data_IF_938765974867
#
_entry.id   IF_938765974867
#
_cell.length_a   1.000
_cell.length_b   1.000
_cell.length_c   1.000
_cell.angle_alpha   90.00
_cell.angle_beta   90.00
_cell.angle_gamma   90.00
#
_symmetry.space_group_name_H-M   'P 1'
#
loop_
_entity.id
_entity.type
_entity.pdbx_description
1 polymer ?
#
# COMPACT_ATOMS: atom_id res chain seq x y z
N UNK A 1 -13.71 6.66 13.92
CA UNK A 1 -13.27 6.76 15.66
C UNK A 1 -13.18 5.23 15.81
N UNK A 2 -12.16 4.77 15.57
CA UNK A 2 -11.74 3.40 16.24
C UNK A 2 -12.54 3.36 17.44
N UNK A 3 -13.59 3.21 17.81
CA UNK A 3 -14.22 2.77 19.54
C UNK A 3 -13.32 1.94 19.93
N UNK A 4 -13.10 2.32 21.34
CA UNK A 4 -12.72 1.10 22.41
C UNK A 4 -12.90 -0.46 22.04
N UNK A 5 -12.83 -0.70 21.54
CA UNK A 5 -12.68 -2.45 21.26
C UNK A 5 -11.65 -2.78 21.94
N UNK A 6 -11.49 -3.51 22.56
CA UNK A 6 -10.56 -4.86 23.35
C UNK A 6 -10.29 -5.73 22.62
N UNK A 7 -8.99 -5.39 20.95
CA UNK A 7 -9.18 -6.23 20.47
C UNK A 7 -7.76 -7.18 21.55
N UNK A 8 -7.71 -8.59 21.37
CA UNK A 8 -6.63 -9.16 21.68
C UNK A 8 -5.09 -8.48 21.15
N UNK A 9 -4.26 -8.32 21.93
CA UNK A 9 -3.68 -7.57 22.07
C UNK A 9 -2.13 -8.91 21.15
N UNK A 10 -2.53 -8.89 19.50
CA UNK A 10 -1.40 -10.00 18.64
C UNK A 10 -0.36 -9.23 18.07
N UNK A 11 0.53 -9.59 17.76
CA UNK A 11 1.02 -8.79 16.60
C UNK A 11 0.70 -9.00 15.52
N UNK A 12 0.75 -7.40 14.41
CA UNK A 12 0.04 -7.42 13.64
C UNK A 12 1.22 -6.94 12.25
N UNK A 13 0.62 -7.94 11.34
CA UNK A 13 1.33 -7.65 10.11
C UNK A 13 0.47 -7.15 9.10
N UNK A 14 0.80 -5.66 8.70
CA UNK A 14 -0.25 -4.94 7.88
C UNK A 14 0.65 -4.53 6.92
N UNK A 15 0.03 -3.76 5.68
CA UNK A 15 0.67 -3.35 4.59
C UNK A 15 -0.08 -3.11 3.39
N UNK A 16 0.98 -2.26 1.92
CA UNK A 16 -0.08 -1.89 1.38
C UNK A 16 1.31 -1.77 -0.17
N UNK A 17 0.89 -2.25 -1.13
CA UNK A 17 1.15 -1.90 -2.48
C UNK A 17 1.41 -0.24 -3.01
N UNK A 18 2.47 -0.15 -4.02
CA UNK A 18 2.23 1.26 -4.50
C UNK A 18 1.03 1.94 -5.03
N UNK A 19 0.55 1.35 -5.82
CA UNK A 19 -0.42 1.64 -7.08
C UNK A 19 -1.92 1.17 -6.42
N UNK A 20 -2.36 0.86 -5.02
CA UNK A 20 -3.40 0.26 -4.83
C UNK A 20 -4.51 0.34 -5.21
N UNK A 21 -5.18 2.09 -5.25
CA UNK A 21 -6.37 2.68 -5.61
C UNK A 21 -6.40 2.67 -7.59
N UNK A 22 -5.70 2.83 -7.89
CA UNK A 22 -5.47 2.66 -9.53
C UNK A 22 -6.35 1.39 -10.26
N UNK A 23 -6.45 0.12 -10.07
CA UNK A 23 -7.62 -0.81 -10.63
C UNK A 23 -8.88 -0.31 -10.49
N UNK A 24 -9.24 0.19 -9.34
CA UNK A 24 -10.64 0.55 -8.82
C UNK A 24 -11.17 2.30 -9.63
N UNK A 25 -9.91 2.85 -9.31
CA UNK A 25 -10.07 4.27 -10.15
C UNK A 25 -10.46 3.98 -11.89
N UNK A 26 -9.78 3.27 -12.46
CA UNK A 26 -9.83 2.84 -14.11
C UNK A 26 -11.01 1.57 -13.99
N UNK A 27 -11.48 1.43 -13.03
CA UNK A 27 -12.83 0.63 -13.21
C UNK A 27 -14.11 1.21 -13.24
N UNK A 28 -14.14 2.23 -12.24
CA UNK A 28 -15.18 3.27 -11.95
C UNK A 28 -15.11 4.05 -13.13
N UNK A 29 -14.23 4.92 -13.37
CA UNK A 29 -14.08 6.01 -14.46
C UNK A 29 -13.56 5.45 -15.63
N UNK A 30 -14.49 4.85 -16.66
CA UNK A 30 -14.24 4.40 -17.62
C UNK A 30 -13.87 5.61 -18.87
N UNK A 31 -13.81 7.02 -18.76
CA UNK A 31 -13.20 7.83 -19.23
C UNK A 31 -12.24 8.77 -18.55
N UNK A 32 -11.82 9.36 -18.97
CA UNK A 32 -10.86 10.36 -18.57
C UNK A 32 -11.74 11.78 -17.45
N UNK A 33 -11.22 11.55 -16.44
CA UNK A 33 -11.42 13.05 -15.46
C UNK A 33 -11.11 13.89 -15.52
N UNK A 34 -11.84 15.38 -15.94
CA UNK A 34 -11.47 16.22 -16.10
C UNK A 34 -11.24 16.85 -14.68
N UNK A 35 -10.57 18.01 -14.74
CA UNK A 35 -9.57 18.80 -13.42
C UNK A 35 -12.00 19.74 -12.79
N UNK A 36 -12.64 19.29 -13.44
CA UNK A 36 -13.93 19.94 -12.89
C UNK A 36 -14.53 18.65 -12.37
N UNK A 37 -14.35 17.70 -12.77
CA UNK A 37 -14.81 16.33 -12.38
C UNK A 37 -14.06 15.86 -11.07
N UNK A 38 -12.66 15.98 -10.97
CA UNK A 38 -11.84 15.64 -10.01
C UNK A 38 -12.28 17.07 -9.01
N UNK A 39 -12.17 17.81 -8.67
CA UNK A 39 -12.91 19.00 -7.97
C UNK A 39 -14.39 18.92 -7.08
N UNK A 40 -15.28 17.87 -8.11
CA UNK A 40 -16.34 17.39 -7.87
C UNK A 40 -16.46 16.52 -6.54
N UNK A 41 -15.60 15.59 -7.37
CA UNK A 41 -15.24 14.62 -6.66
C UNK A 41 -15.08 14.97 -5.18
N UNK A 42 -13.81 15.74 -5.17
CA UNK A 42 -12.98 15.86 -3.54
C UNK A 42 -14.43 16.54 -3.00
N UNK A 43 -14.87 17.39 -3.58
CA UNK A 43 -16.08 18.70 -2.59
C UNK A 43 -17.25 17.48 -2.11
N UNK A 44 -17.77 16.62 -3.14
CA UNK A 44 -18.26 15.82 -2.59
C UNK A 44 -18.18 14.60 -0.96
N UNK A 45 -16.61 13.83 -1.26
CA UNK A 45 -15.63 13.52 -0.56
C UNK A 45 -15.71 13.52 0.66
N UNK A 46 -15.05 14.92 0.63
CA UNK A 46 -14.07 15.84 2.03
C UNK A 46 -15.12 16.77 2.71
N UNK A 47 -16.55 17.20 1.79
CA UNK A 47 -16.89 18.51 2.67
C UNK A 47 -16.38 19.99 2.92
N UNK A 48 -16.28 19.81 4.07
CA UNK A 48 -15.71 21.12 4.82
C UNK A 48 -14.02 21.32 4.67
N UNK A 49 -13.58 19.73 4.23
CA UNK A 49 -12.01 19.74 3.91
C UNK A 49 -11.42 20.04 2.56
N UNK A 50 -12.63 19.70 1.82
CA UNK A 50 -11.98 20.07 0.22
C UNK A 50 -11.21 20.87 0.27
N UNK A 51 -10.94 22.06 0.42
CA UNK A 51 -9.70 23.18 -0.20
C UNK A 51 -8.72 22.65 0.42
N UNK A 52 -8.67 22.40 1.68
CA UNK A 52 -6.93 21.53 2.12
C UNK A 52 -6.87 20.36 1.06
N UNK A 53 -7.85 19.40 0.85
CA UNK A 53 -7.74 18.16 0.14
C UNK A 53 -6.89 18.37 -1.14
N UNK A 54 -7.46 20.04 -1.82
CA UNK A 54 -7.18 20.62 -3.04
C UNK A 54 -6.18 21.18 -2.74
N UNK A 55 -5.13 21.71 -1.66
CA UNK A 55 -4.20 22.26 -1.67
C UNK A 55 -2.94 21.15 -1.19
N UNK A 56 -3.28 20.07 -0.81
CA UNK A 56 -2.13 18.69 -0.50
C UNK A 56 -2.28 17.98 -1.81
N UNK A 57 -3.40 17.45 -2.86
CA UNK A 57 -3.65 16.85 -3.72
C UNK A 57 -3.97 17.86 -4.92
N UNK A 58 -3.07 18.41 -5.78
CA UNK A 58 -3.71 19.62 -6.43
C UNK A 58 -3.93 19.16 -7.77
N UNK A 59 -4.91 19.50 -8.62
CA UNK A 59 -5.10 18.80 -10.01
C UNK A 59 -3.95 19.26 -10.89
N UNK A 60 -3.77 18.60 -11.47
CA UNK A 60 -2.52 18.91 -12.46
C UNK A 60 -3.26 19.19 -13.87
N UNK A 61 -2.26 20.08 -15.09
CA UNK A 61 -2.55 20.26 -16.14
C UNK A 61 -3.21 19.23 -16.98
N UNK A 62 -3.04 18.04 -16.78
CA UNK A 62 -3.30 17.01 -17.86
C UNK A 62 -4.98 16.19 -17.92
N UNK A 63 -5.30 16.18 -19.01
CA UNK A 63 -6.71 16.22 -19.43
C UNK A 63 -7.11 14.73 -18.50
N UNK A 64 -6.16 14.37 -17.88
CA UNK A 64 -7.31 13.04 -17.20
C UNK A 64 -5.89 13.21 -15.52
N UNK A 65 -6.89 13.11 -15.03
CA UNK A 65 -7.12 13.46 -13.30
C UNK A 65 -7.48 11.58 -13.02
N UNK A 66 -7.45 10.77 -13.60
CA UNK A 66 -7.56 9.38 -12.81
C UNK A 66 -6.07 8.81 -11.79
N UNK A 67 -4.89 9.46 -12.80
CA UNK A 67 -4.02 9.02 -11.61
C UNK A 67 -3.71 9.83 -10.22
N UNK A 68 -3.85 11.06 -10.01
CA UNK A 68 -4.02 11.32 -8.75
C UNK A 68 -4.86 11.55 -8.09
N UNK A 69 -6.48 10.53 -8.79
CA UNK A 69 -7.46 10.62 -7.69
C UNK A 69 -6.77 8.74 -7.52
N UNK A 70 -6.37 8.28 -7.84
CA UNK A 70 -5.85 6.67 -7.63
C UNK A 70 -4.37 7.13 -6.52
N UNK A 71 -3.48 8.29 -6.68
CA UNK A 71 -2.61 8.12 -5.68
C UNK A 71 -3.40 8.57 -4.44
N UNK A 72 -4.34 10.03 -4.73
CA UNK A 72 -4.76 10.16 -3.40
C UNK A 72 -5.60 9.16 -2.21
N UNK A 73 -5.82 8.31 -3.11
CA UNK A 73 -7.08 7.30 -2.62
C UNK A 73 -6.67 6.24 -2.29
N UNK A 74 -5.20 5.90 -2.48
CA UNK A 74 -3.99 4.86 -2.19
C UNK A 74 -3.11 5.24 -1.08
N UNK A 75 -3.24 6.48 -1.08
CA UNK A 75 -2.82 6.90 0.17
C UNK A 75 -4.01 7.18 1.42
N UNK A 76 -5.33 7.77 1.14
CA UNK A 76 -5.92 8.12 2.03
C UNK A 76 -6.92 6.59 2.77
N UNK A 77 -7.49 6.20 1.25
CA UNK A 77 -7.66 5.01 2.32
C UNK A 77 -7.61 3.76 2.44
N UNK A 78 -6.24 3.51 1.84
CA UNK A 78 -5.50 2.13 2.52
C UNK A 78 -4.19 2.54 3.10
N UNK A 79 -2.90 3.13 2.42
CA UNK A 79 -1.91 3.57 3.03
C UNK A 79 -1.74 4.05 4.49
N UNK A 80 -2.27 4.95 4.35
CA UNK A 80 -2.40 6.08 5.82
C UNK A 80 -3.49 5.42 6.91
N UNK A 81 -4.80 4.78 6.33
CA UNK A 81 -5.50 3.71 7.49
C UNK A 81 -4.67 2.70 7.81
N UNK A 82 -3.94 2.39 7.26
CA UNK A 82 -3.15 1.14 7.32
C UNK A 82 -2.04 1.15 8.80
N UNK A 83 -1.15 2.44 8.38
CA UNK A 83 -0.41 2.98 9.51
C UNK A 83 -1.12 3.86 10.61
N UNK A 84 -2.60 4.16 10.35
CA UNK A 84 -2.85 4.52 11.84
C UNK A 84 -3.51 3.43 12.46
N UNK A 85 -3.78 2.23 12.12
CA UNK A 85 -3.58 0.96 12.75
C UNK A 85 -2.58 0.09 13.46
N UNK A 86 -1.19 -0.06 12.70
CA UNK A 86 -0.41 0.09 12.89
C UNK A 86 -0.16 0.56 14.21
N UNK A 87 -0.07 2.08 14.23
CA UNK A 87 0.30 3.29 15.60
C UNK A 87 -0.99 2.43 16.96
N UNK A 88 -1.73 1.87 16.54
CA UNK A 88 -2.29 1.09 17.79
C UNK A 88 -1.90 -0.36 17.81
N UNK A 89 -1.39 -0.89 17.08
CA UNK A 89 -0.95 -2.09 17.85
C UNK A 89 0.36 -2.09 18.49
N UNK A 90 0.08 -2.94 19.80
CA UNK A 90 0.96 -3.66 20.55
C UNK A 90 2.31 -3.51 19.83
N UNK A 91 2.59 -4.07 19.49
CA UNK A 91 3.33 -4.81 18.04
C UNK A 91 2.68 -4.65 16.80
N UNK A 92 3.72 -4.15 15.74
CA UNK A 92 3.48 -3.94 14.81
C UNK A 92 4.55 -4.45 13.66
N UNK A 93 4.61 -5.01 12.66
CA UNK A 93 5.57 -4.96 11.54
C UNK A 93 4.69 -4.53 10.02
N UNK A 94 5.46 -3.87 9.24
CA UNK A 94 4.67 -2.66 8.39
C UNK A 94 5.62 -3.24 6.86
N UNK A 95 4.91 -3.32 5.76
CA UNK A 95 5.67 -3.50 4.64
C UNK A 95 4.77 -2.78 3.40
N UNK A 96 5.67 -2.44 2.58
CA UNK A 96 4.71 -1.81 0.73
C UNK A 96 5.73 -2.62 0.34
N UNK A 97 4.96 -3.44 -0.74
CA UNK A 97 5.20 -3.83 -2.08
C UNK A 97 5.48 -3.35 -2.98
N UNK A 98 6.33 -3.51 -3.82
CA UNK A 98 6.68 -2.28 -4.43
C UNK A 98 7.54 -3.16 -5.74
N UNK A 99 7.43 -4.19 -6.25
CA UNK A 99 8.16 -4.96 -7.23
C UNK A 99 6.60 -5.28 -8.52
N UNK A 100 7.07 -4.39 -9.61
CA UNK A 100 5.99 -5.06 -10.47
C UNK A 100 6.04 -5.85 -10.67
N UNK A 101 4.33 -7.16 -11.35
CA UNK A 101 4.18 -8.23 -11.92
C UNK A 101 4.64 -8.19 -13.22
N UNK A 102 5.61 -9.21 -14.00
CA UNK A 102 5.14 -8.77 -15.20
C UNK A 102 4.27 -8.89 -16.14
N UNK A 103 2.70 -9.55 -15.56
CA UNK A 103 1.58 -9.57 -15.63
C UNK A 103 0.84 -9.06 -14.95
N UNK A 104 0.01 -7.95 -14.56
CA UNK A 104 -1.35 -7.81 -13.98
C UNK A 104 -2.24 -8.54 -14.02
N UNK A 105 -2.94 -9.82 -12.61
CA UNK A 105 -3.47 -10.60 -13.17
C UNK A 105 -5.09 -10.17 -13.21
N UNK A 106 -5.17 -8.96 -12.93
CA UNK A 106 -6.25 -8.06 -13.47
C UNK A 106 -6.67 -7.45 -14.79
N UNK A 107 -5.52 -7.25 -15.71
CA UNK A 107 -5.82 -6.64 -16.57
C UNK A 107 -4.46 -6.50 -17.81
N UNK A 108 -5.12 -6.43 -18.82
CA UNK A 108 -3.85 -6.61 -20.17
C UNK A 108 -3.84 -5.17 -20.41
N UNK A 109 -4.29 -4.18 -19.51
CA UNK A 109 -4.54 -3.00 -20.14
C UNK A 109 -2.91 -2.19 -19.59
N UNK A 110 -2.23 -1.43 -20.54
CA UNK A 110 -1.06 -0.57 -20.87
C UNK A 110 -0.97 0.15 -19.50
N UNK A 111 -2.43 0.89 -18.93
CA UNK A 111 -2.07 1.67 -18.04
C UNK A 111 -1.77 0.83 -16.75
N UNK A 112 -1.89 -0.65 -16.20
CA UNK A 112 -1.21 -0.95 -15.37
C UNK A 112 -0.11 -1.67 -15.29
N UNK A 113 0.31 -1.43 -16.40
CA UNK A 113 1.94 -2.09 -17.09
C UNK A 113 3.05 -1.13 -16.02
N UNK A 114 4.15 -1.48 -14.91
CA UNK A 114 4.47 -1.26 -13.84
C UNK A 114 4.48 -0.79 -12.90
N UNK A 115 2.88 -1.00 -12.95
CA UNK A 115 2.00 -0.94 -11.50
C UNK A 115 2.17 -1.74 -10.26
N UNK A 116 2.53 -1.21 -8.90
CA UNK A 116 2.00 -2.44 -8.10
C UNK A 116 0.40 -2.14 -7.97
N UNK A 117 -0.39 -2.99 -8.37
CA UNK A 117 -2.30 -2.95 -8.37
C UNK A 117 -2.34 -3.81 -6.96
N UNK A 118 -3.83 -3.31 -6.58
CA UNK A 118 -4.11 -4.09 -5.16
C UNK A 118 -4.50 -5.44 -5.57
N UNK A 119 -3.96 -6.18 -4.88
CA UNK A 119 -3.61 -7.67 -4.82
C UNK A 119 -2.28 -8.64 -5.39
N UNK A 120 -1.94 -7.72 -6.41
CA UNK A 120 -0.62 -8.07 -6.93
C UNK A 120 0.55 -8.93 -5.88
N UNK A 121 0.67 -8.63 -4.85
CA UNK A 121 1.23 -8.75 -3.78
C UNK A 121 0.86 -10.79 -3.49
N UNK A 122 -0.19 -10.81 -3.66
CA UNK A 122 -0.74 -11.96 -3.56
C UNK A 122 -0.10 -12.91 -4.38
N UNK A 123 -0.06 -12.62 -5.53
CA UNK A 123 0.68 -13.64 -6.88
C UNK A 123 2.05 -14.05 -6.20
N UNK A 124 2.88 -13.22 -5.64
CA UNK A 124 4.15 -13.46 -5.15
C UNK A 124 4.33 -14.62 -3.52
N UNK A 125 3.14 -13.95 -2.17
CA UNK A 125 2.67 -14.61 -1.14
C UNK A 125 2.77 -16.11 -1.72
N UNK A 126 1.78 -16.46 -2.31
CA UNK A 126 0.98 -17.68 -2.73
C UNK A 126 2.00 -18.24 -3.37
N UNK A 127 3.03 -17.94 -4.45
CA UNK A 127 3.57 -18.29 -5.70
C UNK A 127 2.99 -18.79 -6.87
N UNK A 128 1.80 -18.06 -6.83
CA UNK A 128 0.81 -18.52 -8.17
C UNK A 128 1.39 -17.41 -9.02
N UNK A 129 1.44 -18.35 -10.42
CA UNK A 129 2.03 -18.13 -11.13
C UNK A 129 3.81 -18.01 -11.39
N UNK A 130 4.72 -18.89 -10.23
CA UNK A 130 5.95 -18.90 -10.38
C UNK A 130 6.59 -19.48 -11.61
N UNK A 131 5.73 -20.05 -12.61
CA UNK A 131 6.43 -20.57 -14.02
C UNK A 131 6.62 -19.18 -14.93
N UNK A 132 5.80 -17.69 -15.00
CA UNK A 132 5.49 -16.63 -15.10
C UNK A 132 6.67 -15.57 -14.40
N UNK A 133 7.49 -15.92 -13.46
CA UNK A 133 8.15 -15.19 -12.53
C UNK A 133 9.97 -14.85 -12.90
N UNK A 134 10.13 -13.57 -13.23
CA UNK A 134 11.99 -13.22 -13.53
C UNK A 134 12.68 -14.23 -12.19
N UNK A 135 13.36 -14.81 -12.35
CA UNK A 135 14.83 -14.87 -11.43
C UNK A 135 14.98 -14.25 -10.15
N UNK A 136 14.70 -13.04 -10.30
CA UNK A 136 14.62 -11.45 -9.60
C UNK A 136 13.35 -11.92 -8.82
N UNK A 137 12.10 -11.92 -9.46
CA UNK A 137 10.56 -12.22 -8.86
C UNK A 137 10.40 -13.27 -8.04
N UNK A 138 10.83 -14.83 -8.32
CA UNK A 138 11.47 -16.25 -7.68
C UNK A 138 11.27 -15.75 -6.32
N UNK A 139 13.42 -15.05 -6.34
CA UNK A 139 13.30 -14.72 -5.08
C UNK A 139 12.62 -14.00 -4.17
N UNK A 140 11.94 -13.09 -4.90
CA UNK A 140 11.08 -12.40 -4.18
C UNK A 140 9.76 -13.01 -3.14
N UNK A 141 9.81 -13.86 -4.29
CA UNK A 141 8.08 -14.51 -3.75
C UNK A 141 8.49 -15.51 -3.05
N UNK A 142 9.84 -16.57 -2.94
CA UNK A 142 10.21 -17.02 -2.16
C UNK A 142 10.65 -16.18 -0.47
N UNK A 143 11.13 -14.97 -0.41
CA UNK A 143 11.64 -14.78 0.67
C UNK A 143 10.55 -13.92 1.44
N UNK A 144 9.47 -13.49 0.02
CA UNK A 144 8.11 -12.76 0.86
C UNK A 144 7.18 -14.02 1.41
N UNK A 145 7.08 -14.90 0.97
CA UNK A 145 6.80 -16.36 1.71
C UNK A 145 7.23 -16.76 2.99
N UNK A 146 8.48 -16.41 2.71
CA UNK A 146 9.53 -16.82 4.60
C UNK A 146 9.13 -16.09 5.38
N UNK A 147 8.83 -14.94 4.72
CA UNK A 147 8.58 -14.00 6.05
C UNK A 147 6.95 -13.96 7.07
N UNK A 148 6.49 -14.40 6.19
CA UNK A 148 4.37 -14.99 6.75
C UNK A 148 5.01 -16.72 7.26
N UNK A 149 5.90 -17.55 6.85
CA UNK A 149 5.58 -18.51 7.21
C UNK A 149 6.22 -18.95 8.05
N UNK A 150 7.62 -18.08 8.71
CA UNK A 150 8.04 -17.53 9.83
C UNK A 150 7.46 -17.49 10.91
N UNK A 151 6.13 -16.24 10.63
CA UNK A 151 6.01 -15.87 11.29
C UNK A 151 4.66 -16.95 11.82
N UNK A 152 4.05 -17.59 11.17
CA UNK A 152 3.00 -18.97 11.56
C UNK A 152 3.40 -19.92 11.76
N UNK A 153 5.19 -20.07 11.67
CA UNK A 153 5.64 -21.46 12.81
C UNK A 153 6.31 -20.94 13.83
N UNK A 154 6.89 -19.67 14.51
CA UNK A 154 7.55 -19.36 15.03
C UNK A 154 6.72 -17.95 16.09
N UNK A 155 6.08 -17.57 15.71
CA UNK A 155 5.44 -15.79 16.18
C UNK A 155 6.99 -14.63 16.32
N UNK A 156 7.91 -15.47 15.30
CA UNK A 156 8.89 -14.36 14.69
C UNK A 156 8.70 -14.09 13.20
N UNK A 157 8.95 -13.08 12.54
CA UNK A 157 9.27 -12.62 11.16
C UNK A 157 10.62 -13.10 10.70
N UNK A 158 11.46 -13.24 11.37
CA UNK A 158 13.06 -13.43 10.96
C UNK A 158 13.51 -14.78 11.11
N UNK A 159 12.84 -15.80 11.90
CA UNK A 159 13.30 -17.15 11.82
C UNK A 159 11.88 -18.00 12.26
N UNK A 160 12.09 -19.46 11.35
CA UNK A 160 13.29 -19.99 12.00
C UNK A 160 13.59 -20.78 10.56
N UNK A 161 13.34 -19.76 9.22
CA UNK A 161 14.32 -19.75 7.73
C UNK A 161 14.78 -18.05 7.81
N UNK A 162 16.28 -18.76 7.36
CA UNK A 162 16.94 -17.43 7.22
C UNK A 162 16.54 -16.57 6.23
N UNK A 163 15.79 -15.20 6.45
CA UNK A 163 15.36 -14.32 4.99
C UNK A 163 16.70 -13.38 5.17
N UNK A 164 16.66 -12.47 3.95
CA UNK A 164 17.71 -11.57 3.22
C UNK A 164 17.88 -10.46 4.13
N UNK A 165 16.85 -9.83 5.12
CA UNK A 165 16.56 -8.49 5.87
C UNK A 165 16.01 -8.55 7.16
N UNK A 166 16.45 -7.98 7.78
CA UNK A 166 15.61 -8.46 9.18
C UNK A 166 14.42 -7.37 9.13
N UNK A 167 13.13 -8.29 9.48
CA UNK A 167 12.42 -7.05 9.21
C UNK A 167 12.01 -6.58 10.46
N UNK A 168 12.00 -5.04 10.60
CA UNK A 168 12.31 -4.42 11.80
C UNK A 168 10.93 -3.95 12.11
N UNK A 169 10.32 -4.22 13.93
CA UNK A 169 9.41 -3.67 14.10
C UNK A 169 8.99 -2.19 14.15
N UNK A 170 7.69 -1.95 13.59
CA UNK A 170 7.20 -0.69 13.60
C UNK A 170 7.41 0.00 14.59
N UNK A 171 7.88 1.68 15.18
CA UNK A 171 7.68 2.20 15.96
C UNK A 171 7.19 4.02 15.61
N UNK A 172 6.65 4.43 16.73
CA UNK A 172 6.58 5.61 16.58
C UNK A 172 6.92 6.93 15.99
N UNK A 173 8.28 7.00 16.57
CA UNK A 173 9.29 7.53 16.24
C UNK A 173 10.00 7.57 14.91
N UNK A 174 10.31 6.31 14.41
CA UNK A 174 10.41 5.97 13.11
C UNK A 174 9.96 4.90 12.78
N UNK A 175 9.36 5.37 11.37
CA UNK A 175 8.02 4.50 11.21
C UNK A 175 8.81 3.65 10.20
N UNK A 176 9.33 2.35 10.37
CA UNK A 176 9.88 1.65 9.08
C UNK A 176 9.42 0.65 8.95
N UNK A 177 9.37 0.49 7.60
CA UNK A 177 8.72 -0.57 6.25
C UNK A 177 9.94 -1.45 5.71
N UNK A 178 9.46 -2.31 5.61
CA UNK A 178 10.30 -3.44 4.93
C UNK A 178 9.37 -3.13 3.31
N UNK A 179 10.26 -3.16 2.81
CA UNK A 179 10.09 -3.11 0.98
C UNK A 179 10.35 -4.12 0.23
N UNK A 180 9.32 -4.39 -0.29
CA UNK A 180 9.22 -6.10 -0.88
C UNK A 180 9.39 -5.41 -2.13
N UNK A 181 11.18 -5.31 -3.13
CA UNK A 181 10.98 -5.45 -4.19
C UNK A 181 12.88 -5.86 -4.36
N UNK A 182 13.33 -5.59 -5.29
CA UNK A 182 14.87 -6.84 -5.46
C UNK A 182 15.66 -5.62 -5.42
N UNK A 183 16.80 -5.78 -4.44
CA UNK A 183 16.78 -6.67 -3.13
C UNK A 183 15.85 -5.91 -2.71
N UNK A 184 15.70 -6.88 -1.46
CA UNK A 184 14.57 -6.12 -0.38
C UNK A 184 14.90 -4.98 0.47
N UNK A 185 14.57 -4.07 1.09
CA UNK A 185 15.25 -2.88 1.60
C UNK A 185 14.51 -2.54 2.68
N UNK A 186 14.49 -1.11 3.69
CA UNK A 186 13.88 -0.67 4.64
C UNK A 186 13.60 0.91 3.77
N UNK A 187 12.28 1.31 4.36
CA UNK A 187 12.28 2.53 4.16
C UNK A 187 11.75 3.34 5.51
N UNK A 188 11.59 4.07 6.24
CA UNK A 188 11.46 5.02 6.83
C UNK A 188 10.63 6.21 6.31
N UNK A 189 9.30 6.02 7.33
CA UNK A 189 8.55 7.29 6.87
C UNK A 189 7.43 7.52 6.11
N UNK A 190 7.73 6.65 5.35
CA UNK A 190 6.44 6.29 4.56
C UNK A 190 5.02 7.22 4.01
N UNK A 191 5.16 7.77 3.18
CA UNK A 191 4.32 8.67 3.01
C UNK A 191 4.06 9.72 4.24
N UNK A 192 4.68 9.96 5.11
CA UNK A 192 4.72 10.27 6.29
C UNK A 192 3.74 11.65 6.10
N UNK A 193 3.93 12.48 5.39
CA UNK A 193 3.29 14.07 5.37
C UNK A 193 1.96 13.96 4.63
N UNK A 194 1.67 12.90 3.46
CA UNK A 194 0.12 12.56 2.88
C UNK A 194 -0.62 11.94 4.28
N UNK A 195 0.37 10.81 4.82
CA UNK A 195 -0.63 10.41 5.63
C UNK A 195 -0.87 11.16 7.30
N UNK A 196 0.00 12.22 7.51
CA UNK A 196 -0.10 13.41 8.41
C UNK A 196 -1.20 14.34 8.41
N UNK A 197 -1.50 14.34 7.06
CA UNK A 197 -2.62 15.17 6.97
C UNK A 197 -3.81 14.60 6.37
N UNK A 198 -4.16 12.89 6.07
CA UNK A 198 -5.37 12.56 5.87
C UNK A 198 -5.90 11.95 7.57
N UNK A 199 -4.44 11.62 8.83
CA UNK A 199 -5.12 11.69 10.39
C UNK A 199 -6.14 13.14 10.32
N UNK A 200 -5.32 14.30 9.64
CA UNK A 200 -6.46 15.49 10.39
C UNK A 200 -7.59 16.16 9.95
N UNK A 201 -7.87 15.25 8.26
CA UNK A 201 -9.13 15.36 7.95
C UNK A 201 -10.49 14.01 8.16
N UNK A 202 -9.52 12.64 8.64
CA UNK A 202 -9.89 11.76 8.57
C UNK A 202 -10.32 10.74 7.45
N UNK A 203 -11.05 9.63 8.46
CA UNK A 203 -11.10 8.27 7.04
C UNK A 203 -12.31 7.96 7.21
#
# INVERSE_FOLDING_TARGET
>A
MIANTSFPLKILIIGTVTDKSLPFLYGLFRRPVSVFEYAEILFGLFGNNFFKVVEHFPPDEVNDQRPLLARLFTQWTFTCSSRLFARKAPIAYTHVFTYPPITNGASNSSVFQGHVCHGDELYFLFEALRANLTAAGRRLSSNFANYWTNYAKSQDLNQPIQVPLIWPRFHNDVMKYLCFQDPIETMDNYFKDDCDFCDKIGY
#
